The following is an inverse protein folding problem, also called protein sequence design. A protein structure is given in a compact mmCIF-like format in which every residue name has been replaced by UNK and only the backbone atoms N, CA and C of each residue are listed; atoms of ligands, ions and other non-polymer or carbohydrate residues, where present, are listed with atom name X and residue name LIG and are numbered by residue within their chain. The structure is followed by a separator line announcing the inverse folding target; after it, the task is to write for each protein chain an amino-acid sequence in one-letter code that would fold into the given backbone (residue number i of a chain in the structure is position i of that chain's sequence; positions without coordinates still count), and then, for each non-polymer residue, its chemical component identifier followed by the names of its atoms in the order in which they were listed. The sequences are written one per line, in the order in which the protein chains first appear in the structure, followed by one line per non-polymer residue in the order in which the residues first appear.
data_IF_391515367616
#
_entry.id   IF_391515367616
#
_cell.length_a   1.000
_cell.length_b   1.000
_cell.length_c   1.000
_cell.angle_alpha   90.00
_cell.angle_beta   90.00
_cell.angle_gamma   90.00
#
_symmetry.space_group_name_H-M   'P 1'
#
loop_
_entity.id
_entity.type
_entity.pdbx_description
1 polymer ?
#
# COMPACT_ATOMS: atom_id res chain seq x y z
N UNK A 1 -4.54 27.87 -15.07
CA UNK A 1 -5.00 26.92 -13.32
C UNK A 1 -3.92 26.51 -12.90
N UNK A 2 -3.54 27.27 -11.56
CA UNK A 2 -2.46 27.03 -10.60
C UNK A 2 -2.38 25.15 -10.41
N UNK A 3 -1.20 24.96 -10.34
CA UNK A 3 -0.96 23.62 -10.54
C UNK A 3 -0.99 22.70 -8.89
N UNK A 4 -1.89 21.78 -8.25
CA UNK A 4 -1.49 21.10 -6.99
C UNK A 4 -0.13 20.96 -6.71
N UNK A 5 0.25 20.94 -5.33
CA UNK A 5 1.15 20.19 -5.25
C UNK A 5 0.92 19.39 -4.23
N UNK A 6 1.59 17.89 -4.22
CA UNK A 6 0.97 16.93 -3.47
C UNK A 6 2.14 16.20 -2.63
N UNK A 7 2.31 15.95 -1.82
CA UNK A 7 3.38 14.90 -1.03
C UNK A 7 2.43 13.73 -0.16
N UNK A 8 2.83 12.54 -0.56
CA UNK A 8 1.96 11.35 -0.20
C UNK A 8 3.66 10.62 0.74
N UNK A 9 3.56 10.76 1.59
CA UNK A 9 4.17 9.83 2.68
C UNK A 9 3.34 8.14 2.86
N UNK A 10 4.41 7.51 2.84
CA UNK A 10 4.02 5.93 3.04
C UNK A 10 4.85 5.35 4.06
N UNK A 11 4.20 4.69 4.87
CA UNK A 11 4.85 3.57 5.90
C UNK A 11 4.31 2.33 6.14
N UNK A 12 5.29 1.09 5.65
CA UNK A 12 5.08 0.10 5.95
C UNK A 12 4.73 -0.73 7.55
N UNK A 13 3.99 -1.63 7.12
CA UNK A 13 3.64 -2.23 8.98
C UNK A 13 3.41 -3.63 8.89
N UNK A 14 3.83 -3.96 9.77
CA UNK A 14 3.33 -5.35 10.05
C UNK A 14 1.64 -5.62 10.96
N UNK A 15 0.91 -6.27 10.19
CA UNK A 15 -0.63 -6.73 10.73
C UNK A 15 -0.40 -7.21 12.26
N UNK A 16 -0.47 -6.82 13.26
CA UNK A 16 -0.48 -7.96 14.64
C UNK A 16 -1.48 -8.57 14.67
N UNK A 17 -2.85 -8.35 13.94
CA UNK A 17 -3.64 -9.29 14.14
C UNK A 17 -4.16 -9.53 12.58
N UNK A 18 -3.75 -10.31 11.92
CA UNK A 18 -3.53 -10.58 10.48
C UNK A 18 -5.13 -11.55 10.22
N UNK A 19 -5.60 -12.25 11.77
CA UNK A 19 -7.13 -12.68 11.57
C UNK A 19 -8.36 -12.00 11.02
N UNK A 20 -8.00 -10.33 11.42
CA UNK A 20 -9.10 -9.85 11.09
C UNK A 20 -9.19 -9.38 10.01
N UNK A 21 -10.27 -9.66 9.47
CA UNK A 21 -10.52 -9.22 8.09
C UNK A 21 -10.71 -7.60 7.50
N UNK A 22 -9.90 -7.20 6.51
CA UNK A 22 -10.12 -5.67 6.44
C UNK A 22 -11.46 -5.17 5.99
N UNK A 23 -11.46 -4.21 6.06
CA UNK A 23 -13.35 -3.31 6.09
C UNK A 23 -13.53 -2.59 5.44
N UNK A 24 -14.24 -2.22 4.59
CA UNK A 24 -14.67 -1.10 3.72
C UNK A 24 -15.05 -0.32 4.54
N UNK A 25 -14.42 1.33 4.38
CA UNK A 25 -15.03 2.20 4.82
C UNK A 25 -15.88 3.00 4.12
N UNK A 26 -16.82 3.99 4.67
CA UNK A 26 -17.24 5.52 3.51
C UNK A 26 -17.02 5.75 2.50
N UNK A 27 -15.35 5.74 3.12
CA UNK A 27 -14.29 6.94 1.90
C UNK A 27 -14.19 5.60 0.51
N UNK A 28 -14.59 4.44 0.74
CA UNK A 28 -13.89 3.93 -0.19
C UNK A 28 -15.31 2.72 -0.90
N UNK A 29 -14.93 2.59 -2.27
CA UNK A 29 -15.87 1.46 -2.94
C UNK A 29 -15.70 0.35 -3.10
N UNK A 30 -14.16 -0.48 -2.81
CA UNK A 30 -13.77 -2.00 -2.75
C UNK A 30 -12.33 -1.64 -2.09
N UNK A 31 -11.96 -3.35 -1.60
CA UNK A 31 -10.96 -3.76 -0.82
C UNK A 31 -10.50 -4.96 -1.96
N UNK A 32 -8.99 -4.98 -1.74
CA UNK A 32 -8.37 -6.37 -2.32
C UNK A 32 -7.02 -6.61 -1.53
N UNK A 33 -6.94 -7.73 -1.56
CA UNK A 33 -5.33 -8.25 -0.72
C UNK A 33 -4.84 -8.53 -1.98
N UNK A 34 -3.73 -8.32 -2.31
CA UNK A 34 -2.66 -8.38 -3.15
C UNK A 34 -1.31 -9.45 -2.45
N UNK A 35 -0.59 -10.46 -3.49
CA UNK A 35 0.97 -10.35 -3.48
C UNK A 35 1.30 -9.48 -3.60
N UNK A 36 3.13 -9.45 -3.69
CA UNK A 36 3.80 -8.41 -3.77
C UNK A 36 3.97 -8.39 -5.13
N UNK A 37 3.93 -9.63 -5.71
CA UNK A 37 3.89 -10.35 -7.23
C UNK A 37 3.21 -9.39 -8.13
N UNK A 38 1.68 -9.21 -7.92
CA UNK A 38 0.42 -8.68 -8.38
C UNK A 38 0.16 -7.62 -8.57
N UNK A 39 1.31 -6.85 -7.85
CA UNK A 39 1.49 -4.89 -7.75
C UNK A 39 1.87 -4.39 -8.72
N UNK A 40 2.41 -5.10 -9.82
CA UNK A 40 3.23 -4.17 -11.49
C UNK A 40 1.75 -4.13 -12.31
N UNK A 41 1.00 -5.02 -11.55
CA UNK A 41 -0.17 -5.08 -12.63
C UNK A 41 -1.49 -4.23 -11.78
N UNK A 42 -1.65 -3.55 -10.50
CA UNK A 42 -2.49 -2.46 -10.48
C UNK A 42 -2.26 -1.34 -10.89
N UNK A 43 -3.89 -0.82 -11.06
CA UNK A 43 -4.18 0.58 -11.55
C UNK A 43 -4.09 0.99 -10.03
N UNK A 44 -2.75 1.97 -9.86
CA UNK A 44 -2.53 2.78 -9.35
C UNK A 44 -1.19 3.48 -9.69
N UNK A 45 -0.88 4.83 -8.85
CA UNK A 45 -0.26 6.07 -9.42
C UNK A 45 1.54 4.89 -9.09
N UNK A 46 2.44 5.15 -10.12
CA UNK A 46 3.87 4.35 -9.83
C UNK A 46 4.68 4.85 -8.28
N UNK A 47 4.23 6.14 -7.72
CA UNK A 47 4.71 6.29 -6.42
C UNK A 47 4.36 5.40 -5.47
N UNK A 48 2.98 4.67 -5.65
CA UNK A 48 2.79 3.88 -4.99
C UNK A 48 3.45 2.50 -4.75
N UNK A 49 3.70 2.40 -6.40
CA UNK A 49 4.08 0.53 -6.36
C UNK A 49 5.58 0.82 -6.44
N UNK A 50 6.72 1.60 -5.89
CA UNK A 50 7.49 2.03 -5.99
C UNK A 50 8.04 2.38 -4.32
N UNK A 51 7.21 2.74 -3.58
CA UNK A 51 6.58 2.66 -2.41
C UNK A 51 6.47 0.96 -1.71
N UNK A 52 5.68 0.34 -2.27
CA UNK A 52 5.68 -0.74 -1.76
C UNK A 52 7.12 -1.74 -2.05
N UNK A 53 7.29 -1.72 -3.50
CA UNK A 53 9.09 -2.52 -3.59
C UNK A 53 10.01 -2.09 -2.96
N UNK A 54 9.76 -0.58 -2.44
CA UNK A 54 11.27 -0.34 -1.28
C UNK A 54 10.97 -0.87 0.35
N UNK A 55 9.30 -1.05 0.37
CA UNK A 55 9.19 -1.87 1.90
C UNK A 55 9.80 -3.37 2.07
N UNK A 56 9.17 -4.16 1.14
CA UNK A 56 9.81 -5.43 1.02
C UNK A 56 11.22 -5.68 0.62
N UNK A 57 11.77 -4.59 -0.06
CA UNK A 57 13.62 -4.65 -0.42
C UNK A 57 14.30 -4.40 1.14
N UNK A 58 13.53 -3.72 2.24
CA UNK A 58 14.06 -3.39 3.47
C UNK A 58 14.68 -5.00 4.13
N UNK A 59 14.00 -5.97 3.76
CA UNK A 59 14.16 -7.18 4.61
C UNK A 59 12.94 -7.21 6.15
N UNK A 60 12.41 -8.14 5.65
CA UNK A 60 11.33 -8.10 7.46
C UNK A 60 12.38 -8.86 8.88
N UNK A 61 12.85 -7.76 9.70
CA UNK A 61 13.17 -8.48 10.46
C UNK A 61 12.44 -8.90 11.20
N UNK A 62 12.02 -9.77 11.40
CA UNK A 62 10.79 -10.09 12.68
C UNK A 62 11.25 -10.27 14.11
N UNK A 63 10.61 -9.25 14.98
CA UNK A 63 10.98 -9.18 16.44
C UNK A 63 9.98 -10.28 16.81
#
# INVERSE_FOLDING_TARGET
MVGRRVLIVTYGCTVLTPERPPVVSHEHERLGLFSMGAVPGLTMPDGYKRAVAAWYGRGIRLV
#
